data_IF_708288483285
#
_entry.id   IF_708288483285
#
_cell.length_a   1.000
_cell.length_b   1.000
_cell.length_c   1.000
_cell.angle_alpha   90.00
_cell.angle_beta   90.00
_cell.angle_gamma   90.00
#
_symmetry.space_group_name_H-M   'P 1'
#
loop_
_entity.id
_entity.type
_entity.pdbx_description
1 polymer ?
#
# COMPACT_ATOMS: atom_id res chain seq x y z
N UNK A 1 44.27 14.07 5.06
CA UNK A 1 45.18 14.55 3.87
C UNK A 1 44.80 13.82 2.16
N UNK A 2 43.65 14.56 1.31
CA UNK A 2 43.09 14.26 0.21
C UNK A 2 44.10 13.90 -0.34
N UNK A 3 44.04 12.42 -0.90
CA UNK A 3 43.95 12.16 -2.70
C UNK A 3 43.22 12.23 -3.47
N UNK A 4 43.61 12.66 -4.48
CA UNK A 4 43.48 13.57 -6.00
C UNK A 4 42.80 12.20 -6.70
N UNK A 5 42.09 11.47 -6.78
CA UNK A 5 41.60 10.89 -8.32
C UNK A 5 40.79 11.73 -9.24
N UNK A 6 41.82 12.82 -9.75
CA UNK A 6 41.38 13.79 -11.09
C UNK A 6 40.69 12.83 -12.24
N UNK A 7 39.22 12.44 -11.86
CA UNK A 7 38.70 12.12 -13.10
C UNK A 7 38.28 13.18 -14.54
N UNK A 8 39.05 13.60 -15.08
CA UNK A 8 39.06 14.10 -16.20
C UNK A 8 37.41 14.47 -17.11
N UNK A 9 36.91 15.06 -16.59
CA UNK A 9 35.46 15.73 -17.39
C UNK A 9 35.97 16.53 -18.70
N UNK A 10 35.87 15.58 -19.55
CA UNK A 10 36.31 15.62 -20.84
C UNK A 10 35.24 15.28 -22.25
N UNK A 11 34.00 15.93 -21.61
CA UNK A 11 32.67 15.93 -22.30
C UNK A 11 31.95 17.27 -22.20
N UNK A 12 32.58 17.91 -22.51
CA UNK A 12 32.08 19.30 -22.50
C UNK A 12 31.23 20.32 -23.78
N UNK A 13 32.10 19.61 -24.74
CA UNK A 13 32.02 20.80 -26.32
C UNK A 13 32.22 20.17 -27.30
N UNK A 14 31.57 18.65 -27.58
CA UNK A 14 32.07 18.00 -29.19
C UNK A 14 30.56 17.65 -29.60
N UNK A 15 29.39 18.10 -29.28
CA UNK A 15 28.20 17.71 -30.65
C UNK A 15 27.71 19.01 -30.24
N UNK A 16 27.32 19.22 -31.74
CA UNK A 16 26.24 20.80 -31.69
C UNK A 16 24.92 20.39 -31.14
N UNK A 17 24.60 21.53 -30.51
CA UNK A 17 23.00 21.40 -30.48
C UNK A 17 22.15 21.52 -31.40
N UNK A 18 21.95 20.09 -31.86
CA UNK A 18 20.94 20.35 -33.11
C UNK A 18 21.41 19.30 -33.91
N UNK A 19 22.77 18.60 -33.56
CA UNK A 19 23.11 17.21 -34.64
C UNK A 19 22.21 15.84 -34.07
N UNK A 20 21.74 14.76 -35.24
CA UNK A 20 21.54 13.75 -35.06
C UNK A 20 21.84 13.41 -33.79
N UNK A 21 23.05 12.95 -33.65
CA UNK A 21 24.06 12.42 -32.89
C UNK A 21 23.51 13.05 -31.34
N UNK A 22 23.49 14.00 -31.12
CA UNK A 22 22.37 14.81 -29.68
C UNK A 22 20.97 14.06 -29.73
N UNK A 23 20.30 14.27 -30.81
CA UNK A 23 19.04 13.52 -30.25
C UNK A 23 18.94 12.34 -30.32
N UNK A 24 20.13 11.42 -30.59
CA UNK A 24 20.18 9.88 -30.38
C UNK A 24 20.36 9.40 -28.89
N UNK A 25 21.42 10.76 -28.21
CA UNK A 25 21.88 10.35 -27.12
C UNK A 25 20.85 10.67 -26.18
N UNK A 26 20.22 11.74 -26.69
CA UNK A 26 18.85 12.14 -25.34
C UNK A 26 17.74 11.25 -25.07
N UNK A 27 17.59 10.41 -26.62
CA UNK A 27 16.65 9.80 -26.54
C UNK A 27 16.74 8.62 -25.91
N UNK A 28 18.11 8.14 -26.11
CA UNK A 28 18.75 6.63 -25.42
C UNK A 28 19.07 7.56 -23.98
N UNK A 29 19.21 8.20 -23.03
CA UNK A 29 19.10 8.59 -22.25
C UNK A 29 17.67 8.72 -21.17
N UNK A 30 16.48 9.54 -22.46
CA UNK A 30 15.11 9.55 -21.96
C UNK A 30 14.98 8.07 -21.82
N UNK A 31 14.97 7.19 -22.42
CA UNK A 31 15.03 5.81 -22.79
C UNK A 31 15.07 5.19 -21.51
N UNK A 32 16.28 5.01 -20.91
CA UNK A 32 17.09 4.70 -20.22
C UNK A 32 16.92 4.98 -18.88
N UNK A 33 16.17 6.29 -18.53
CA UNK A 33 15.41 7.06 -17.45
C UNK A 33 14.14 6.23 -17.18
N UNK A 34 13.48 6.51 -18.34
CA UNK A 34 12.02 5.56 -18.45
C UNK A 34 11.62 4.03 -17.81
N UNK A 35 12.83 3.46 -18.26
CA UNK A 35 13.43 2.23 -17.79
C UNK A 35 13.31 1.29 -17.00
N UNK A 36 14.09 2.63 -16.24
CA UNK A 36 14.93 2.41 -14.54
C UNK A 36 13.80 2.78 -13.81
N UNK A 37 12.69 4.15 -14.10
CA UNK A 37 11.97 4.55 -13.57
C UNK A 37 10.42 3.24 -13.35
N UNK A 38 10.41 2.65 -14.77
CA UNK A 38 9.09 1.50 -14.37
C UNK A 38 9.73 0.17 -13.88
N UNK A 39 11.09 0.01 -13.71
CA UNK A 39 11.52 -1.08 -12.72
C UNK A 39 11.33 -0.90 -11.44
N UNK A 40 11.84 0.23 -11.20
CA UNK A 40 11.92 0.93 -9.50
C UNK A 40 10.35 1.12 -9.47
N UNK A 41 9.64 1.09 -9.91
CA UNK A 41 8.13 1.23 -9.64
C UNK A 41 7.89 0.17 -9.40
N UNK A 42 7.86 -0.99 -10.61
CA UNK A 42 7.61 -2.47 -10.51
C UNK A 42 8.29 -2.86 -8.67
N UNK A 43 9.23 -2.75 -8.59
CA UNK A 43 9.61 -3.34 -7.39
C UNK A 43 8.60 -2.80 -6.37
N UNK A 44 9.05 -1.55 -6.28
CA UNK A 44 8.11 -0.80 -5.24
C UNK A 44 6.97 -1.36 -5.22
N UNK A 45 5.87 -1.84 -5.99
CA UNK A 45 4.78 -2.42 -5.96
C UNK A 45 4.87 -3.96 -6.18
N UNK A 46 6.11 -4.49 -5.79
CA UNK A 46 5.78 -6.21 -5.78
C UNK A 46 6.03 -6.42 -3.98
N UNK A 47 7.12 -4.95 -3.42
CA UNK A 47 7.18 -4.97 -2.21
C UNK A 47 5.91 -4.92 -0.91
N UNK A 48 5.71 -3.58 -1.87
CA UNK A 48 4.04 -3.39 -0.98
C UNK A 48 2.89 -4.25 -1.03
N UNK A 49 2.94 -5.09 -2.33
CA UNK A 49 1.77 -5.95 -2.50
C UNK A 49 2.23 -7.09 -1.62
N UNK A 50 3.78 -7.63 -1.19
CA UNK A 50 3.76 -8.47 0.15
C UNK A 50 3.51 -8.18 0.73
N UNK A 51 3.83 -7.10 1.66
CA UNK A 51 3.47 -6.37 2.93
C UNK A 51 1.84 -6.31 3.12
N UNK A 52 1.12 -5.75 1.83
CA UNK A 52 -0.23 -5.92 1.82
C UNK A 52 -0.89 -6.92 2.14
N UNK A 53 -1.04 -8.34 1.54
CA UNK A 53 -1.30 -9.86 1.96
C UNK A 53 -0.73 -10.11 3.08
N UNK A 54 0.36 -9.74 3.64
CA UNK A 54 0.59 -10.48 5.12
C UNK A 54 0.09 -9.65 6.40
N UNK A 55 -0.15 -8.50 5.81
CA UNK A 55 -1.32 -7.61 6.39
C UNK A 55 -2.70 -7.98 6.60
N UNK A 56 -3.04 -8.07 5.46
CA UNK A 56 -4.59 -8.49 4.93
C UNK A 56 -4.87 -9.87 5.86
N UNK A 57 -4.13 -10.75 6.13
CA UNK A 57 -3.68 -12.24 6.30
C UNK A 57 -4.04 -12.16 7.98
N UNK A 58 -3.19 -11.67 8.34
CA UNK A 58 -2.99 -11.49 10.28
C UNK A 58 -4.63 -10.40 10.23
N UNK A 59 -4.96 -9.59 9.41
CA UNK A 59 -5.78 -9.10 9.71
C UNK A 59 -7.27 -9.90 9.57
N UNK A 60 -7.59 -10.26 8.33
CA UNK A 60 -8.53 -11.93 8.51
C UNK A 60 -8.48 -12.72 9.50
N UNK A 61 -7.42 -13.51 9.92
CA UNK A 61 -7.15 -14.04 11.15
C UNK A 61 -7.82 -13.10 12.44
N UNK A 62 -7.50 -12.01 12.63
CA UNK A 62 -8.04 -11.33 13.38
C UNK A 62 -9.38 -10.91 14.02
N UNK A 63 -9.49 -10.62 12.09
CA UNK A 63 -11.53 -10.61 12.45
C UNK A 63 -11.97 -12.29 12.92
N UNK A 64 -11.91 -13.56 12.50
CA UNK A 64 -12.23 -14.42 12.54
C UNK A 64 -12.14 -14.56 14.17
N UNK A 65 -10.89 -14.56 14.70
CA UNK A 65 -10.79 -14.88 16.18
C UNK A 65 -11.17 -13.86 16.73
N UNK A 66 -11.78 -12.65 16.66
CA UNK A 66 -12.58 -11.97 17.40
C UNK A 66 -14.12 -12.38 17.17
N UNK A 67 -14.66 -12.97 16.43
CA UNK A 67 -15.66 -13.73 15.83
C UNK A 67 -16.19 -14.58 16.39
N UNK A 68 -15.11 -15.48 16.49
CA UNK A 68 -15.04 -16.89 17.36
C UNK A 68 -14.92 -16.92 18.89
N UNK A 69 -13.86 -15.84 19.45
CA UNK A 69 -13.40 -15.64 20.89
C UNK A 69 -13.76 -14.49 21.33
N UNK A 70 -15.39 -13.97 21.05
CA UNK A 70 -15.73 -12.34 21.51
C UNK A 70 -14.99 -11.99 22.73
N UNK A 71 -14.44 -12.97 23.90
CA UNK A 71 -13.78 -12.17 24.79
C UNK A 71 -12.61 -11.48 24.55
N UNK A 72 -11.97 -11.79 23.27
CA UNK A 72 -10.60 -10.67 23.22
C UNK A 72 -10.74 -9.38 22.19
N UNK A 73 -11.96 -9.01 22.79
CA UNK A 73 -12.64 -7.56 22.71
C UNK A 73 -11.87 -6.69 23.70
N UNK A 74 -11.79 -7.12 24.96
CA UNK A 74 -11.10 -6.63 26.19
C UNK A 74 -9.57 -5.97 26.16
N UNK A 75 -9.12 -6.52 24.93
CA UNK A 75 -7.32 -6.51 24.80
C UNK A 75 -7.38 -5.41 23.83
N UNK A 76 -8.58 -5.16 22.72
CA UNK A 76 -8.40 -4.01 21.60
C UNK A 76 -8.61 -2.56 22.55
N UNK A 77 -7.50 -1.37 22.47
CA UNK A 77 -7.38 -0.03 22.57
C UNK A 77 -8.52 0.33 21.85
N UNK A 78 -8.96 -0.21 20.87
CA UNK A 78 -10.45 0.66 20.05
C UNK A 78 -11.72 0.09 21.43
N UNK A 79 -11.79 -1.01 21.60
CA UNK A 79 -12.95 -1.34 22.75
C UNK A 79 -12.97 -0.51 24.40
N UNK A 80 -12.02 -0.06 24.74
CA UNK A 80 -11.40 0.72 25.93
C UNK A 80 -11.46 1.78 25.19
N UNK A 81 -11.32 2.64 24.82
CA UNK A 81 -11.76 3.96 24.25
C UNK A 81 -12.95 4.41 23.85
N UNK A 82 -13.68 3.61 22.90
CA UNK A 82 -15.27 3.77 21.87
C UNK A 82 -16.27 3.10 22.61
N UNK A 83 -16.04 1.84 23.17
CA UNK A 83 -16.59 1.11 23.25
C UNK A 83 -17.38 0.04 24.97
N UNK A 84 -16.04 0.64 25.52
CA UNK A 84 -16.32 0.75 27.21
C UNK A 84 -18.03 1.27 27.42
N UNK A 85 -18.07 2.63 26.96
CA UNK A 85 -19.21 3.04 27.28
C UNK A 85 -21.02 2.43 26.70
N UNK A 86 -20.30 2.09 25.31
CA UNK A 86 -21.66 1.80 25.05
C UNK A 86 -22.16 0.03 25.55
N UNK A 87 -20.95 -0.45 25.69
CA UNK A 87 -21.64 -1.81 26.55
C UNK A 87 -22.03 -1.74 28.13
N UNK A 88 -21.90 -0.83 28.52
CA UNK A 88 -21.78 -0.54 30.16
C UNK A 88 -24.14 0.07 29.98
N UNK A 89 -24.16 1.21 28.55
CA UNK A 89 -25.31 1.72 28.60
C UNK A 89 -26.07 0.67 28.03
N UNK A 90 -26.31 -0.03 27.37
CA UNK A 90 -27.47 -0.80 25.97
C UNK A 90 -25.94 -2.37 25.60
N UNK A 91 -25.78 -3.35 26.57
CA UNK A 91 -25.08 -4.07 26.23
C UNK A 91 -25.63 -5.29 24.62
N UNK A 92 -27.06 -4.76 24.63
CA UNK A 92 -27.08 -5.39 23.44
C UNK A 92 -26.99 -4.97 22.00
N UNK A 93 -27.07 -4.23 22.14
CA UNK A 93 -26.89 -2.83 20.81
C UNK A 93 -25.08 -3.04 20.96
N UNK A 94 -24.84 -3.02 22.13
CA UNK A 94 -23.16 -2.91 21.96
C UNK A 94 -22.90 -4.74 21.34
N UNK A 95 -22.92 -5.94 21.60
CA UNK A 95 -22.84 -6.89 20.68
C UNK A 95 -23.14 -6.93 19.88
N UNK A 96 -24.27 -6.30 19.12
CA UNK A 96 -24.28 -6.18 17.42
C UNK A 96 -23.85 -5.31 16.75
N UNK A 97 -23.55 -4.23 16.86
CA UNK A 97 -22.55 -3.46 16.66
C UNK A 97 -21.44 -4.21 16.63
N UNK A 98 -20.76 -4.84 17.59
CA UNK A 98 -19.37 -5.69 17.68
C UNK A 98 -19.23 -6.19 16.42
N UNK A 99 -20.36 -7.11 15.94
CA UNK A 99 -20.56 -8.42 15.20
C UNK A 99 -20.51 -7.70 13.84
N UNK A 100 -21.05 -6.26 13.80
CA UNK A 100 -21.19 -6.03 12.27
C UNK A 100 -19.56 -5.20 12.01
N UNK A 101 -18.96 -5.02 13.02
CA UNK A 101 -17.45 -4.44 12.65
C UNK A 101 -16.58 -5.28 12.05
N UNK A 102 -16.58 -6.53 13.15
CA UNK A 102 -16.02 -7.31 13.22
C UNK A 102 -16.19 -8.34 11.77
N UNK A 103 -17.06 -8.50 11.51
CA UNK A 103 -18.03 -8.82 9.93
C UNK A 103 -17.28 -8.31 9.18
N UNK A 104 -17.42 -6.45 9.10
CA UNK A 104 -17.29 -5.22 7.82
C UNK A 104 -15.87 -5.83 7.59
N UNK A 105 -14.93 -5.78 8.98
CA UNK A 105 -13.65 -5.55 9.14
C UNK A 105 -12.78 -6.79 7.82
N UNK A 106 -13.36 -7.86 8.47
CA UNK A 106 -13.19 -9.14 7.85
C UNK A 106 -13.39 -9.55 6.30
N UNK A 107 -14.45 -8.94 5.71
CA UNK A 107 -14.85 -8.66 4.29
C UNK A 107 -13.70 -7.72 3.75
N UNK A 108 -13.88 -6.52 4.31
CA UNK A 108 -12.89 -5.32 3.79
C UNK A 108 -11.43 -5.60 3.86
N UNK A 109 -10.99 -6.76 4.87
CA UNK A 109 -9.76 -6.94 4.35
C UNK A 109 -9.54 -8.26 3.18
N UNK A 110 -10.76 -9.22 3.16
CA UNK A 110 -10.23 -9.93 2.21
C UNK A 110 -11.16 -9.93 0.92
N UNK A 111 -11.62 -8.10 0.84
CA UNK A 111 -11.64 -8.12 -0.73
C UNK A 111 -10.64 -7.32 -0.99
N UNK A 112 -9.40 -6.48 -0.17
CA UNK A 112 -8.11 -5.72 -0.52
C UNK A 112 -7.15 -7.06 -0.72
N UNK A 113 -7.09 -7.97 0.01
CA UNK A 113 -7.01 -8.88 -0.44
C UNK A 113 -6.86 -9.94 -1.88
N UNK A 114 -8.50 -9.60 -2.10
CA UNK A 114 -7.94 -9.92 -3.64
C UNK A 114 -7.88 -8.33 -5.21
N UNK A 115 -8.13 -7.69 -4.40
CA UNK A 115 -7.71 -6.37 -5.35
C UNK A 115 -5.84 -6.46 -5.29
N UNK A 116 -5.41 -6.27 -4.10
CA UNK A 116 -3.99 -7.30 -4.19
C UNK A 116 -3.34 -8.34 -5.41
N UNK A 117 -3.98 -9.29 -5.00
CA UNK A 117 -4.04 -10.26 -6.42
C UNK A 117 -3.96 -10.11 -7.76
N UNK A 118 -5.27 -9.23 -8.01
CA UNK A 118 -5.05 -8.76 -9.11
C UNK A 118 -4.31 -7.66 -9.59
N UNK A 119 -4.05 -6.69 -9.02
CA UNK A 119 -2.59 -5.91 -9.10
C UNK A 119 -1.56 -6.83 -9.39
N UNK A 120 -1.28 -7.45 -8.54
CA UNK A 120 0.08 -8.61 -8.95
C UNK A 120 -0.51 -9.18 -10.69
N UNK A 121 -1.38 -9.69 -10.72
CA UNK A 121 -1.68 -10.57 -11.82
C UNK A 121 -1.45 -9.16 -13.09
N UNK A 122 -2.27 -7.93 -12.76
CA UNK A 122 -1.73 -6.93 -14.12
C UNK A 122 -0.54 -6.99 -14.13
N UNK A 123 0.32 -6.31 -12.89
CA UNK A 123 1.74 -6.21 -13.12
C UNK A 123 2.30 -7.09 -14.00
N UNK A 124 2.29 -8.60 -13.86
CA UNK A 124 2.96 -9.83 -14.41
C UNK A 124 2.45 -9.66 -15.97
N UNK A 125 0.92 -9.20 -16.41
CA UNK A 125 0.25 -9.40 -17.64
C UNK A 125 1.04 -7.84 -18.46
N UNK A 126 1.26 -6.83 -17.86
CA UNK A 126 2.03 -5.43 -18.71
C UNK A 126 1.00 -4.32 -19.13
N UNK A 127 -0.31 -4.69 -18.68
CA UNK A 127 -1.35 -3.99 -18.69
C UNK A 127 -1.19 -2.75 -17.06
N UNK A 128 -0.83 -1.72 -17.93
CA UNK A 128 -0.96 -0.18 -16.28
C UNK A 128 -2.12 -0.12 -16.01
N UNK A 129 -2.94 -0.34 -16.85
CA UNK A 129 -4.91 -0.16 -16.51
C UNK A 129 -5.15 -0.49 -15.22
N UNK A 130 -4.78 -2.22 -15.19
CA UNK A 130 -5.31 -2.77 -14.23
C UNK A 130 -4.67 -2.35 -12.54
N UNK A 131 -3.74 -1.18 -12.53
CA UNK A 131 -3.26 -0.61 -11.07
C UNK A 131 -3.95 0.36 -10.61
N UNK A 132 -4.75 1.18 -11.41
CA UNK A 132 -6.03 2.20 -10.93
C UNK A 132 -6.78 1.69 -9.39
N UNK A 133 -7.34 0.04 -9.50
CA UNK A 133 -8.36 -0.44 -8.84
C UNK A 133 -7.24 -0.83 -7.18
N UNK A 134 -6.00 -0.54 -7.50
CA UNK A 134 -4.99 -0.88 -6.41
C UNK A 134 -5.47 0.34 -5.49
N UNK A 135 -5.12 1.63 -6.33
CA UNK A 135 -4.64 2.74 -5.73
C UNK A 135 -6.19 3.14 -4.91
N UNK A 136 -7.05 3.22 -5.77
CA UNK A 136 -8.43 3.14 -5.05
C UNK A 136 -8.77 3.00 -3.88
N UNK A 137 -8.60 1.14 -3.92
CA UNK A 137 -8.89 0.34 -2.74
C UNK A 137 -7.54 0.88 -1.38
N UNK A 138 -6.58 1.02 -1.89
CA UNK A 138 -5.53 1.94 -0.98
C UNK A 138 -5.67 2.53 -0.17
N UNK A 139 -6.69 3.89 -1.29
CA UNK A 139 -6.91 5.22 -0.49
C UNK A 139 -7.98 5.17 0.49
N UNK A 140 -8.90 4.15 -0.16
CA UNK A 140 -10.03 3.73 0.56
C UNK A 140 -9.87 3.07 2.21
N UNK A 141 -8.95 2.04 1.98
CA UNK A 141 -8.37 1.06 3.08
C UNK A 141 -7.46 2.23 4.26
N UNK A 142 -6.32 3.08 3.66
CA UNK A 142 -5.51 4.41 4.24
C UNK A 142 -7.00 5.18 5.01
N UNK A 143 -8.07 5.68 4.14
CA UNK A 143 -8.99 6.40 4.52
C UNK A 143 -9.76 5.38 5.96
N UNK A 144 -10.28 4.62 5.98
CA UNK A 144 -10.34 3.58 6.89
C UNK A 144 -10.06 3.90 8.33
N UNK A 145 -8.63 3.53 8.10
CA UNK A 145 -7.61 3.13 9.17
C UNK A 145 -7.01 4.69 9.86
N UNK A 146 -6.88 5.97 8.59
CA UNK A 146 -6.59 7.31 9.40
C UNK A 146 -7.96 7.53 10.09
N UNK A 147 -9.27 7.42 9.44
CA UNK A 147 -10.29 7.48 10.28
C UNK A 147 -10.63 6.83 11.85
N UNK A 148 -10.06 5.14 11.74
CA UNK A 148 -10.05 4.75 13.17
C UNK A 148 -9.11 5.21 13.68
N UNK A 149 -7.91 5.61 13.45
CA UNK A 149 -6.63 6.34 14.34
C UNK A 149 -7.01 7.37 14.70
N UNK A 150 -7.72 8.35 14.14
CA UNK A 150 -8.14 9.73 13.95
C UNK A 150 -9.23 10.08 15.54
N UNK A 151 -10.27 8.92 15.06
CA UNK A 151 -11.24 8.94 16.32
C UNK A 151 -10.08 8.14 17.94
N UNK A 152 -9.40 7.64 17.80
CA UNK A 152 -8.31 7.26 18.56
C UNK A 152 -7.79 8.26 19.67
N UNK A 153 -7.63 9.48 18.93
CA UNK A 153 -6.85 10.86 19.26
C UNK A 153 -8.01 11.81 20.01
#
# INVERSE_FOLDING_TARGET
MFFLARSFSLSGTLFPQGSAYSAIMDRRDHTGRQNLCGVHVQTALYTTSIVAIIISLAAIALGILLTLHSDWHEFLPLYKQHLAYLRRANPQEYWLIYKIVAISWTVTHFIHGITVGMTIAGAVSTRPRLLIPQFLMLILLTGVYIFSFSALV
#
